data_IF_335071936605
#
_entry.id   IF_335071936605
#
_cell.length_a   1.000
_cell.length_b   1.000
_cell.length_c   1.000
_cell.angle_alpha   90.00
_cell.angle_beta   90.00
_cell.angle_gamma   90.00
#
_symmetry.space_group_name_H-M   'P 1'
#
loop_
_entity.id
_entity.type
_entity.pdbx_description
1 polymer ?
#
# COMPACT_ATOMS: atom_id res chain seq x y z
N UNK A 1 -7.86 28.35 20.57
CA UNK A 1 -7.33 27.12 19.71
C UNK A 1 -6.12 27.74 19.00
N UNK A 2 -5.09 26.86 18.89
CA UNK A 2 -3.61 27.21 18.07
C UNK A 2 -3.37 26.26 17.16
N UNK A 3 -4.07 26.40 16.63
CA UNK A 3 -4.10 25.00 15.04
C UNK A 3 -2.32 25.69 14.44
N UNK A 4 -2.02 24.41 14.34
CA UNK A 4 -0.10 24.66 13.74
C UNK A 4 -0.17 23.97 12.59
N UNK A 5 0.77 24.69 11.28
CA UNK A 5 0.98 23.55 10.20
C UNK A 5 1.56 22.03 10.34
N UNK A 6 0.91 21.29 9.44
CA UNK A 6 1.46 19.96 9.53
C UNK A 6 2.90 20.18 8.66
N UNK A 7 3.84 19.87 9.16
CA UNK A 7 5.66 20.42 8.37
C UNK A 7 6.11 18.66 8.48
N UNK A 8 6.04 18.12 9.56
CA UNK A 8 6.53 16.81 9.72
C UNK A 8 5.60 15.80 10.39
N UNK A 9 6.13 14.41 9.80
CA UNK A 9 5.13 13.35 9.98
C UNK A 9 4.99 13.22 11.76
N UNK A 10 5.83 13.76 12.74
CA UNK A 10 5.25 14.13 13.97
C UNK A 10 3.88 14.94 14.15
N UNK A 11 4.02 16.06 13.30
CA UNK A 11 2.73 16.52 13.42
C UNK A 11 1.85 15.89 12.53
N UNK A 12 1.53 15.29 11.59
CA UNK A 12 1.04 14.57 11.55
C UNK A 12 0.31 13.66 11.83
N UNK A 13 1.07 12.80 12.38
CA UNK A 13 0.14 11.67 13.77
C UNK A 13 -0.36 12.32 14.61
N UNK A 14 0.53 13.70 15.08
CA UNK A 14 -0.51 14.52 16.25
C UNK A 14 -1.84 14.79 15.53
N UNK A 15 -2.12 15.70 14.84
CA UNK A 15 -3.19 16.14 14.25
C UNK A 15 -4.40 14.99 13.85
N UNK A 16 -3.51 13.37 13.62
CA UNK A 16 -4.62 12.48 13.67
C UNK A 16 -5.08 12.29 14.78
N UNK A 17 -4.34 12.05 16.11
CA UNK A 17 -4.61 11.50 17.44
C UNK A 17 -5.80 12.48 17.95
N UNK A 18 -5.44 14.28 17.44
CA UNK A 18 -6.50 15.09 18.12
C UNK A 18 -7.62 15.09 17.39
N UNK A 19 -7.45 14.35 15.68
CA UNK A 19 -8.55 14.52 15.45
C UNK A 19 -9.73 13.29 15.65
N UNK A 20 -9.03 11.61 16.29
CA UNK A 20 -9.97 11.32 16.77
C UNK A 20 -10.51 11.50 18.43
N UNK A 21 -10.04 12.16 18.73
CA UNK A 21 -10.22 13.16 20.64
C UNK A 21 -11.41 14.03 19.86
N UNK A 22 -11.43 15.20 19.08
CA UNK A 22 -13.00 15.39 18.51
C UNK A 22 -13.79 15.12 17.76
N UNK A 23 -13.12 13.53 17.21
CA UNK A 23 -14.34 12.77 16.11
C UNK A 23 -16.12 13.26 16.72
N UNK A 24 -16.75 13.44 15.61
CA UNK A 24 -18.09 14.29 15.89
C UNK A 24 -18.36 14.81 16.59
N UNK A 25 -17.83 16.20 16.87
CA UNK A 25 -17.69 17.21 17.39
C UNK A 25 -18.98 18.00 16.43
N UNK A 26 -19.95 18.74 17.55
CA UNK A 26 -20.84 19.08 16.10
C UNK A 26 -20.43 20.76 15.40
N UNK A 27 -21.47 20.36 14.40
CA UNK A 27 -20.64 21.70 13.37
C UNK A 27 -21.32 22.92 14.01
N UNK A 28 -20.62 23.96 13.49
CA UNK A 28 -20.09 25.33 14.59
C UNK A 28 -20.34 25.19 15.90
N UNK A 29 -19.63 23.79 16.53
CA UNK A 29 -18.90 24.59 17.64
C UNK A 29 -17.67 24.69 17.78
N UNK A 30 -16.76 24.53 18.61
CA UNK A 30 -15.22 25.18 18.64
C UNK A 30 -14.30 24.01 18.37
N UNK A 31 -15.29 23.08 18.70
CA UNK A 31 -14.04 21.20 18.07
C UNK A 31 -14.80 21.32 16.82
N UNK A 32 -15.76 21.59 16.56
CA UNK A 32 -16.17 21.25 15.33
C UNK A 32 -15.41 22.58 13.47
N UNK A 33 -15.18 23.39 14.66
CA UNK A 33 -14.23 24.39 13.76
C UNK A 33 -13.10 23.79 13.81
N UNK A 34 -12.32 23.17 15.00
CA UNK A 34 -10.91 23.03 15.04
C UNK A 34 -10.96 21.45 14.02
N UNK A 35 -12.47 20.36 14.15
CA UNK A 35 -12.24 18.99 13.02
C UNK A 35 -11.96 19.86 11.52
N UNK A 36 -12.76 20.40 11.19
CA UNK A 36 -12.61 21.07 10.00
C UNK A 36 -11.59 21.31 9.35
N UNK A 37 -11.09 22.40 10.15
CA UNK A 37 -9.30 22.72 10.01
C UNK A 37 -8.53 21.74 10.09
N UNK A 38 -8.49 20.79 10.96
CA UNK A 38 -7.60 19.67 10.62
C UNK A 38 -7.17 18.67 9.58
N UNK A 39 -8.90 18.13 9.38
CA UNK A 39 -8.90 17.89 7.88
C UNK A 39 -8.09 18.25 6.68
N UNK A 40 -8.39 19.47 6.66
CA UNK A 40 -7.94 20.50 5.45
C UNK A 40 -6.51 20.11 5.66
N UNK A 41 -5.87 20.40 6.84
CA UNK A 41 -4.50 20.71 6.74
C UNK A 41 -3.56 19.14 6.69
N UNK A 42 -4.13 17.97 6.95
CA UNK A 42 -4.35 16.64 6.65
C UNK A 42 -4.27 16.22 5.39
N UNK A 43 -5.25 16.50 4.86
CA UNK A 43 -5.26 16.66 3.29
C UNK A 43 -4.30 17.17 2.46
N UNK A 44 -3.93 18.30 2.73
CA UNK A 44 -2.97 19.16 2.16
C UNK A 44 -1.72 18.75 2.25
N UNK A 45 -1.33 17.87 3.58
CA UNK A 45 -0.22 17.62 3.67
C UNK A 45 0.05 16.22 3.03
N UNK A 46 -1.17 15.47 2.86
CA UNK A 46 -1.21 14.26 2.33
C UNK A 46 -0.89 14.50 0.75
N UNK A 47 -1.64 15.10 0.14
CA UNK A 47 -1.02 15.42 -1.59
C UNK A 47 0.41 15.95 -1.17
N UNK A 48 0.93 16.73 -0.75
CA UNK A 48 2.69 16.92 -0.98
C UNK A 48 3.69 15.52 -0.88
N UNK A 49 2.73 14.74 0.04
CA UNK A 49 3.66 13.48 0.66
C UNK A 49 3.32 12.29 0.11
N UNK A 50 2.26 12.13 -0.19
CA UNK A 50 1.64 10.80 -0.49
C UNK A 50 0.86 11.09 -2.39
N UNK A 51 1.02 11.49 -3.16
CA UNK A 51 0.17 12.10 -4.23
C UNK A 51 -0.19 11.09 -4.59
N UNK A 52 -1.57 10.88 -4.86
CA UNK A 52 -1.83 9.42 -5.67
C UNK A 52 -1.83 9.68 -7.08
N UNK A 53 -0.73 9.14 -7.76
CA UNK A 53 0.52 9.20 -8.99
C UNK A 53 -0.84 8.16 -9.06
N UNK A 54 -0.58 7.59 -10.73
CA UNK A 54 -1.01 5.82 -10.76
C UNK A 54 0.37 5.36 -10.21
N UNK A 55 -0.76 3.96 -9.72
CA UNK A 55 0.04 3.29 -9.37
C UNK A 55 1.37 2.72 -9.68
N UNK A 56 2.56 2.33 -8.99
CA UNK A 56 3.94 2.23 -9.60
C UNK A 56 3.62 1.40 -10.60
N UNK A 57 4.13 1.69 -11.73
CA UNK A 57 4.18 0.94 -13.26
C UNK A 57 4.51 -0.84 -12.42
N UNK A 58 5.43 -1.02 -11.91
CA UNK A 58 6.00 -2.04 -10.73
C UNK A 58 4.34 -2.86 -10.38
N UNK A 59 4.14 -2.23 -9.40
CA UNK A 59 2.56 -2.21 -8.81
C UNK A 59 1.43 -2.90 -9.44
N UNK A 60 1.30 -1.77 -10.83
CA UNK A 60 0.15 -2.24 -11.41
C UNK A 60 0.13 -3.35 -12.52
N UNK A 61 1.58 -3.47 -13.10
CA UNK A 61 1.66 -4.94 -13.64
C UNK A 61 1.30 -6.09 -12.75
N UNK A 62 2.00 -6.10 -11.25
CA UNK A 62 1.53 -7.17 -10.37
C UNK A 62 0.29 -7.25 -9.96
N UNK A 63 -0.65 -5.77 -9.66
CA UNK A 63 -2.12 -6.13 -9.70
C UNK A 63 -2.69 -6.78 -10.99
N UNK A 64 -2.43 -6.47 -12.02
CA UNK A 64 -2.52 -7.09 -13.78
C UNK A 64 -2.62 -8.39 -13.75
N UNK A 65 -1.23 -9.12 -12.98
CA UNK A 65 -1.25 -10.47 -13.05
C UNK A 65 -1.90 -11.35 -12.46
N UNK A 66 -2.13 -10.56 -10.75
CA UNK A 66 -2.62 -11.47 -10.04
C UNK A 66 -4.19 -11.25 -10.21
N UNK A 67 -4.71 -10.26 -10.75
CA UNK A 67 -6.21 -10.30 -11.38
C UNK A 67 -6.53 -11.47 -12.64
N UNK A 68 -5.44 -11.32 -13.29
CA UNK A 68 -5.31 -12.61 -14.70
C UNK A 68 -4.81 -13.84 -14.08
N UNK A 69 -4.96 -14.34 -13.04
CA UNK A 69 -4.41 -15.80 -12.36
C UNK A 69 -3.09 -16.38 -12.42
N UNK A 70 -2.52 -15.48 -12.73
CA UNK A 70 -1.07 -16.13 -13.25
C UNK A 70 -0.07 -16.63 -12.45
N UNK A 71 -0.52 -17.86 -12.09
CA UNK A 71 0.09 -18.82 -11.29
C UNK A 71 1.25 -18.88 -11.94
N UNK A 72 2.43 -18.68 -11.80
CA UNK A 72 3.81 -19.28 -12.76
C UNK A 72 3.86 -20.66 -12.84
N UNK A 73 3.93 -20.82 -13.87
CA UNK A 73 3.89 -22.07 -14.79
C UNK A 73 5.26 -22.76 -14.46
N UNK A 74 5.09 -23.76 -13.03
CA UNK A 74 6.24 -24.20 -12.58
C UNK A 74 6.86 -25.30 -13.93
N UNK A 75 7.69 -24.84 -14.62
CA UNK A 75 8.01 -25.44 -15.43
C UNK A 75 8.27 -27.42 -15.36
N UNK A 76 7.59 -28.08 -15.98
CA UNK A 76 7.86 -29.46 -15.59
C UNK A 76 9.54 -29.44 -16.54
N UNK A 77 10.58 -29.76 -15.56
CA UNK A 77 11.85 -30.20 -15.85
C UNK A 77 11.98 -31.32 -15.46
N UNK A 78 11.54 -32.61 -15.57
CA UNK A 78 11.72 -33.67 -15.12
C UNK A 78 11.64 -35.11 -16.38
N UNK A 79 12.31 -35.34 -17.08
CA UNK A 79 12.08 -36.81 -17.81
C UNK A 79 12.83 -36.44 -19.47
N UNK A 80 14.42 -36.83 -18.86
CA UNK A 80 15.20 -37.11 -19.56
C UNK A 80 16.18 -37.71 -18.96
N UNK A 81 15.58 -38.79 -17.94
CA UNK A 81 17.24 -39.76 -17.87
C UNK A 81 16.45 -41.37 -17.54
N UNK A 82 15.57 -41.60 -18.76
CA UNK A 82 15.21 -43.45 -18.51
C UNK A 82 15.47 -43.47 -20.22
N UNK A 83 16.74 -43.70 -20.65
CA UNK A 83 17.23 -44.71 -20.83
C UNK A 83 18.91 -45.15 -21.28
N UNK A 84 19.53 -44.84 -20.27
CA UNK A 84 20.68 -45.74 -20.08
C UNK A 84 20.71 -46.75 -20.23
N UNK A 85 20.80 -47.75 -21.44
CA UNK A 85 20.49 -49.13 -21.37
C UNK A 85 21.42 -49.57 -20.04
N UNK A 86 20.94 -50.63 -19.36
CA UNK A 86 21.56 -51.85 -18.68
C UNK A 86 21.80 -52.98 -20.10
N UNK A 87 23.09 -53.04 -20.66
CA UNK A 87 23.11 -54.44 -20.89
C UNK A 87 24.78 -54.35 -20.98
N UNK A 88 25.74 -54.30 -20.19
CA UNK A 88 27.13 -55.00 -20.35
C UNK A 88 26.21 -56.47 -19.55
N UNK A 89 26.82 -57.29 -19.68
CA UNK A 89 27.07 -58.83 -19.24
C UNK A 89 26.79 -59.68 -20.49
N UNK A 90 27.82 -60.71 -20.87
CA UNK A 90 28.03 -61.66 -21.34
C UNK A 90 27.76 -62.01 -22.94
N UNK A 91 28.27 -62.48 -23.42
CA UNK A 91 29.69 -63.29 -24.04
C UNK A 91 30.46 -63.13 -25.05
#
# INVERSE_FOLDING_TARGET
>A
MNIQPIVTEKDYEASFERLEVIFGAKRGSAQGDELELLITLIDQYEQEHYPIGPPDPIEAAKFRREQMGYKPARGRARDTRAKAKSLTVNH
#
